data_IF_570973575519
#
_entry.id   IF_570973575519
#
_cell.length_a   1.000
_cell.length_b   1.000
_cell.length_c   1.000
_cell.angle_alpha   90.00
_cell.angle_beta   90.00
_cell.angle_gamma   90.00
#
_symmetry.space_group_name_H-M   'P 1'
#
loop_
_entity.id
_entity.type
_entity.pdbx_description
1 polymer ?
#
# COMPACT_ATOMS: atom_id res chain seq x y z
N UNK A 1 -5.60 -6.92 -17.59
CA UNK A 1 -4.31 -5.74 -16.75
C UNK A 1 -3.43 -6.84 -16.05
N UNK A 2 -1.93 -6.93 -15.60
CA UNK A 2 -1.56 -7.45 -15.20
C UNK A 2 -1.89 -7.61 -13.57
N UNK A 3 -1.98 -6.52 -13.15
CA UNK A 3 -2.15 -6.73 -11.54
C UNK A 3 -3.70 -6.94 -11.43
N UNK A 4 -4.62 -7.85 -12.37
CA UNK A 4 -5.16 -8.20 -12.14
C UNK A 4 -5.22 -10.00 -12.52
N UNK A 5 -3.93 -10.37 -12.83
CA UNK A 5 -3.82 -11.79 -13.43
C UNK A 5 -3.84 -12.83 -12.01
N UNK A 6 -3.66 -12.51 -10.88
CA UNK A 6 -3.93 -13.68 -10.12
C UNK A 6 -5.63 -13.17 -9.24
N UNK A 7 -6.19 -12.33 -10.28
CA UNK A 7 -7.80 -12.11 -9.56
C UNK A 7 -8.30 -13.42 -9.83
N UNK A 8 -9.18 -13.94 -8.63
CA UNK A 8 -10.30 -15.26 -9.19
C UNK A 8 -11.42 -14.77 -10.17
N UNK A 9 -12.00 -15.26 -10.95
CA UNK A 9 -12.67 -14.78 -12.10
C UNK A 9 -14.23 -15.59 -11.98
N UNK A 10 -14.28 -16.09 -11.12
CA UNK A 10 -15.53 -16.77 -10.12
C UNK A 10 -15.86 -15.94 -9.24
N UNK A 11 -15.33 -15.42 -8.72
CA UNK A 11 -15.58 -14.05 -6.65
C UNK A 11 -17.14 -14.26 -6.89
N UNK A 12 -18.03 -13.80 -8.19
CA UNK A 12 -19.15 -14.09 -7.46
C UNK A 12 -19.93 -15.05 -6.97
N UNK A 13 -19.33 -16.26 -7.45
CA UNK A 13 -19.65 -17.84 -6.88
C UNK A 13 -18.62 -18.00 -5.51
N UNK A 14 -17.57 -17.70 -5.20
CA UNK A 14 -16.51 -17.32 -4.03
C UNK A 14 -17.86 -16.81 -2.83
N UNK A 15 -17.98 -15.56 -3.33
CA UNK A 15 -18.82 -14.63 -2.59
C UNK A 15 -20.55 -14.98 -1.97
N UNK A 16 -20.94 -15.82 -3.49
CA UNK A 16 -21.96 -16.40 -2.69
C UNK A 16 -21.86 -17.72 -1.75
N UNK A 17 -21.00 -18.14 -1.72
CA UNK A 17 -20.40 -19.36 -0.59
C UNK A 17 -19.97 -18.72 0.82
N UNK A 18 -19.22 -17.48 0.57
CA UNK A 18 -18.86 -16.69 1.66
C UNK A 18 -20.28 -16.37 2.86
N UNK A 19 -21.42 -15.63 1.81
CA UNK A 19 -22.53 -15.55 2.02
C UNK A 19 -23.32 -16.50 2.99
N UNK A 20 -22.85 -17.84 2.16
CA UNK A 20 -23.68 -18.84 2.84
C UNK A 20 -22.89 -19.78 4.19
N UNK A 21 -21.97 -19.40 4.38
CA UNK A 21 -20.58 -19.60 5.13
C UNK A 21 -21.47 -18.82 6.39
N UNK A 22 -21.15 -17.83 6.10
CA UNK A 22 -21.73 -16.14 7.30
C UNK A 22 -23.19 -16.33 7.55
N UNK A 23 -23.88 -17.31 7.30
CA UNK A 23 -25.32 -17.37 7.18
C UNK A 23 -25.48 -18.43 8.46
N UNK A 24 -25.04 -19.62 8.05
CA UNK A 24 -24.59 -20.99 9.11
C UNK A 24 -24.19 -20.50 10.64
N UNK A 25 -22.83 -19.26 10.48
CA UNK A 25 -22.61 -18.64 11.59
C UNK A 25 -23.66 -18.03 12.22
N UNK A 26 -24.17 -17.26 11.79
CA UNK A 26 -25.22 -16.41 12.24
C UNK A 26 -26.33 -17.62 12.55
N UNK A 27 -26.94 -18.60 12.26
CA UNK A 27 -28.02 -19.55 13.07
C UNK A 27 -27.21 -20.31 14.09
N UNK A 28 -26.08 -20.37 14.53
CA UNK A 28 -25.50 -20.77 15.57
C UNK A 28 -24.77 -19.88 16.65
N UNK A 29 -24.72 -18.85 16.50
CA UNK A 29 -23.94 -17.88 17.21
C UNK A 29 -24.65 -16.79 17.10
N UNK A 30 -25.55 -15.87 17.01
CA UNK A 30 -26.63 -15.26 16.71
C UNK A 30 -25.97 -14.03 15.79
N UNK A 31 -27.30 -13.04 15.28
CA UNK A 31 -26.79 -12.37 14.06
C UNK A 31 -25.69 -10.97 15.24
N UNK A 32 -26.28 -10.78 15.98
CA UNK A 32 -25.03 -9.44 17.17
C UNK A 32 -24.30 -9.95 17.00
N UNK A 33 -23.40 -11.06 17.33
CA UNK A 33 -22.25 -11.69 17.79
C UNK A 33 -21.20 -11.76 16.47
N UNK A 34 -22.08 -12.12 15.30
CA UNK A 34 -21.65 -12.31 13.64
C UNK A 34 -20.99 -10.80 13.17
N UNK A 35 -22.12 -9.99 13.53
CA UNK A 35 -21.92 -8.72 12.89
C UNK A 35 -21.08 -7.82 13.03
N UNK A 36 -20.90 -8.41 14.96
CA UNK A 36 -19.90 -7.18 15.69
C UNK A 36 -18.69 -7.67 15.24
N UNK A 37 -18.46 -8.95 15.24
CA UNK A 37 -16.93 -9.60 14.64
C UNK A 37 -16.54 -9.21 13.03
N UNK A 38 -17.66 -9.13 12.46
CA UNK A 38 -17.44 -8.65 10.82
C UNK A 38 -16.96 -7.40 10.89
N UNK A 39 -17.67 -6.26 11.71
CA UNK A 39 -17.17 -4.67 11.99
C UNK A 39 -15.68 -5.28 12.15
N UNK A 40 -15.50 -5.75 13.32
CA UNK A 40 -13.80 -5.60 13.33
C UNK A 40 -13.09 -6.35 12.77
N UNK A 41 -13.23 -6.96 11.96
CA UNK A 41 -12.67 -7.55 10.72
C UNK A 41 -12.37 -6.57 9.58
N UNK A 42 -13.50 -5.89 9.17
CA UNK A 42 -13.24 -5.19 8.50
C UNK A 42 -12.96 -3.44 8.26
N UNK A 43 -12.90 -3.47 9.88
CA UNK A 43 -12.07 -2.02 10.21
C UNK A 43 -10.48 -1.94 10.28
N UNK A 44 -10.27 -3.73 9.87
CA UNK A 44 -8.37 -3.97 9.64
C UNK A 44 -8.27 -4.26 8.16
N UNK A 45 -9.60 -4.35 7.44
CA UNK A 45 -9.29 -5.08 6.08
C UNK A 45 -8.35 -4.55 5.24
N UNK A 46 -7.29 -3.53 5.49
CA UNK A 46 -7.21 -2.99 4.75
C UNK A 46 -5.16 -2.89 4.64
N UNK A 47 -5.38 -4.59 6.33
CA UNK A 47 -3.53 -4.46 6.75
C UNK A 47 -3.37 -6.02 6.02
N UNK A 48 -3.42 -6.02 5.02
CA UNK A 48 -3.19 -7.01 4.23
C UNK A 48 -1.77 -6.31 3.35
N UNK A 49 -1.35 -7.34 2.95
CA UNK A 49 0.50 -6.78 1.26
C UNK A 49 -0.43 -7.49 0.24
N UNK A 50 -0.84 -6.36 -0.17
CA UNK A 50 -1.22 -6.78 -1.36
C UNK A 50 -0.48 -7.17 -2.75
N UNK A 51 0.99 -7.51 -2.47
CA UNK A 51 2.12 -7.98 -3.26
C UNK A 51 2.35 -9.01 -2.95
N UNK A 52 2.12 -9.79 -1.97
CA UNK A 52 1.94 -11.04 -1.28
C UNK A 52 1.67 -12.08 -2.26
N UNK A 53 0.71 -11.65 -2.80
CA UNK A 53 0.54 -12.35 -4.42
C UNK A 53 1.54 -12.90 -5.43
N UNK A 54 1.65 -11.54 -5.83
CA UNK A 54 3.05 -12.11 -6.34
C UNK A 54 4.75 -12.40 -6.02
N UNK A 55 4.44 -12.46 -5.20
CA UNK A 55 5.50 -12.98 -4.37
C UNK A 55 5.58 -14.48 -4.17
N UNK A 56 6.93 -15.22 -4.63
CA UNK A 56 6.60 -16.77 -4.44
C UNK A 56 6.65 -16.92 -2.87
N UNK A 57 5.77 -17.62 -2.58
CA UNK A 57 5.43 -18.63 -1.15
C UNK A 57 6.87 -18.34 -0.90
N UNK A 58 7.28 -17.69 0.32
CA UNK A 58 8.24 -17.68 0.82
C UNK A 58 8.57 -19.35 0.99
N UNK A 59 9.68 -19.21 0.20
CA UNK A 59 10.57 -20.60 0.62
C UNK A 59 11.06 -20.68 2.30
N UNK A 60 10.65 -21.63 2.86
CA UNK A 60 11.11 -22.49 4.26
C UNK A 60 12.22 -21.56 4.20
N UNK A 61 12.41 -20.80 5.70
CA UNK A 61 14.20 -20.54 5.76
C UNK A 61 14.72 -21.57 5.74
N UNK A 62 15.85 -21.68 4.86
CA UNK A 62 16.81 -22.04 4.35
C UNK A 62 17.56 -22.72 5.60
N UNK A 63 16.85 -23.52 6.03
CA UNK A 63 18.01 -24.60 7.14
C UNK A 63 19.52 -23.73 7.41
N UNK A 64 19.14 -23.34 8.34
CA UNK A 64 20.73 -22.00 8.49
C UNK A 64 21.27 -22.87 8.39
N UNK A 65 22.62 -23.04 7.25
CA UNK A 65 23.67 -23.45 6.82
C UNK A 65 24.06 -23.75 8.36
N UNK A 66 24.76 -25.30 7.71
CA UNK A 66 25.61 -25.83 9.01
C UNK A 66 26.55 -24.87 9.51
N UNK A 67 27.20 -24.49 10.68
CA UNK A 67 27.81 -23.45 11.27
C UNK A 67 29.40 -23.63 10.93
N UNK A 68 29.89 -22.84 10.24
CA UNK A 68 30.92 -22.93 9.14
C UNK A 68 31.82 -21.68 9.58
N UNK A 69 32.58 -21.87 10.20
CA UNK A 69 34.24 -21.03 11.12
C UNK A 69 34.25 -20.01 9.78
N UNK A 70 34.61 -19.23 10.07
CA UNK A 70 35.31 -18.22 8.87
C UNK A 70 36.67 -18.20 9.41
N UNK A 71 36.90 -19.22 8.42
CA UNK A 71 38.88 -19.47 8.39
C UNK A 71 39.32 -18.68 7.85
N UNK A 72 40.59 -17.93 8.04
CA UNK A 72 41.71 -17.85 6.87
C UNK A 72 42.38 -18.82 6.31
N UNK A 73 42.60 -18.29 5.04
CA UNK A 73 43.58 -19.23 4.54
C UNK A 73 44.97 -19.61 4.74
N UNK A 74 45.32 -20.85 5.17
CA UNK A 74 46.39 -21.20 5.86
C UNK A 74 46.89 -22.22 5.14
N UNK A 75 48.46 -22.84 5.29
CA UNK A 75 48.73 -24.02 4.66
C UNK A 75 48.95 -25.23 6.14
N UNK A 76 48.97 -26.40 5.96
CA UNK A 76 48.09 -27.53 6.84
C UNK A 76 49.12 -27.14 7.98
N UNK A 77 49.74 -27.01 8.63
CA UNK A 77 51.32 -26.77 9.51
C UNK A 77 51.30 -25.53 10.06
N UNK A 78 50.35 -24.55 9.30
CA UNK A 78 49.69 -23.12 9.92
C UNK A 78 48.91 -22.73 10.10
N UNK A 79 48.19 -23.55 10.09
CA UNK A 79 46.48 -23.57 10.41
C UNK A 79 46.16 -23.69 11.97
N UNK A 80 46.41 -24.27 13.08
CA UNK A 80 46.64 -24.22 14.13
C UNK A 80 47.04 -23.08 15.16
N UNK A 81 47.92 -22.14 14.67
CA UNK A 81 48.43 -20.43 14.37
C UNK A 81 47.72 -20.01 14.09
N UNK A 82 47.26 -20.02 12.28
CA UNK A 82 46.54 -18.84 11.97
C UNK A 82 44.84 -18.75 12.54
N UNK A 83 44.55 -20.03 12.19
CA UNK A 83 43.01 -20.10 12.71
C UNK A 83 43.25 -21.07 14.28
N UNK A 84 43.26 -20.64 15.48
CA UNK A 84 43.46 -21.12 16.75
C UNK A 84 42.50 -21.53 16.94
N UNK A 85 41.89 -22.67 18.08
CA UNK A 85 40.65 -23.02 18.58
C UNK A 85 39.72 -22.25 19.23
N UNK A 86 40.31 -21.53 19.94
CA UNK A 86 40.03 -20.58 20.93
C UNK A 86 38.78 -19.08 19.93
N UNK A 87 39.42 -18.92 18.61
CA UNK A 87 38.81 -18.12 17.54
C UNK A 87 37.21 -18.85 16.97
N UNK A 88 37.42 -20.19 16.99
CA UNK A 88 36.69 -21.06 16.44
C UNK A 88 35.54 -21.18 17.27
N UNK A 89 35.78 -21.35 18.60
CA UNK A 89 34.70 -21.48 19.69
C UNK A 89 34.42 -20.44 19.68
N UNK A 90 35.02 -19.25 19.77
CA UNK A 90 34.50 -17.87 20.15
C UNK A 90 33.39 -17.74 19.08
N UNK A 91 33.58 -18.15 17.42
CA UNK A 91 33.14 -17.96 16.25
C UNK A 91 31.38 -18.95 16.86
N UNK A 92 31.25 -20.01 17.74
CA UNK A 92 30.58 -20.80 17.55
C UNK A 92 29.68 -20.35 19.08
N UNK A 93 30.54 -19.91 19.54
CA UNK A 93 29.23 -19.37 21.21
C UNK A 93 28.38 -17.73 20.10
N UNK A 94 29.62 -16.86 20.04
CA UNK A 94 28.78 -15.96 18.92
C UNK A 94 27.48 -16.23 18.20
N UNK A 95 27.99 -17.68 16.97
CA UNK A 95 26.58 -18.82 16.23
C UNK A 95 25.47 -18.73 17.10
N UNK A 96 26.04 -19.54 18.32
CA UNK A 96 24.87 -20.26 19.51
C UNK A 96 24.13 -19.04 19.93
N UNK A 97 24.78 -17.86 20.13
CA UNK A 97 23.94 -16.73 20.94
C UNK A 97 22.92 -16.27 20.10
N UNK A 98 23.78 -15.92 18.51
CA UNK A 98 22.68 -15.18 17.42
C UNK A 98 21.67 -16.42 17.24
N UNK A 99 21.79 -17.38 17.19
CA UNK A 99 20.74 -18.49 16.50
C UNK A 99 19.29 -19.17 17.96
N UNK A 100 20.07 -18.64 19.17
CA UNK A 100 19.31 -18.36 20.51
C UNK A 100 18.46 -17.11 20.21
N UNK A 101 18.93 -16.59 20.46
CA UNK A 101 18.15 -14.60 20.16
C UNK A 101 17.11 -14.61 18.96
N UNK A 102 18.22 -15.24 17.67
CA UNK A 102 17.01 -15.45 16.56
C UNK A 102 15.78 -17.11 16.97
N UNK A 103 15.85 -17.47 17.30
CA UNK A 103 14.88 -18.14 18.22
C UNK A 103 13.97 -17.69 18.98
N UNK A 104 14.21 -16.41 19.77
CA UNK A 104 13.14 -15.99 20.86
C UNK A 104 12.31 -14.78 19.33
N UNK A 105 13.09 -14.49 18.99
CA UNK A 105 12.06 -13.30 18.11
C UNK A 105 10.94 -13.92 17.13
N UNK A 106 9.95 -13.71 17.35
CA UNK A 106 8.66 -14.24 16.54
C UNK A 106 8.23 -12.69 16.11
N UNK A 107 7.56 -12.59 14.72
CA UNK A 107 7.93 -13.31 13.40
C UNK A 107 9.15 -13.39 13.50
N UNK A 108 9.93 -14.24 12.23
CA UNK A 108 10.99 -14.59 12.04
C UNK A 108 11.59 -12.94 11.13
N UNK A 109 10.83 -12.55 10.15
CA UNK A 109 11.12 -11.11 9.81
C UNK A 109 9.47 -10.87 10.07
N UNK A 110 9.90 -8.95 9.73
CA UNK A 110 8.43 -8.39 10.22
C UNK A 110 7.22 -8.56 9.11
N UNK A 111 6.33 -8.84 9.19
CA UNK A 111 5.25 -9.25 8.12
C UNK A 111 4.02 -7.83 8.33
N UNK A 112 4.33 -7.56 6.85
CA UNK A 112 3.20 -6.62 6.31
C UNK A 112 1.74 -7.42 6.53
N UNK A 113 1.47 -8.04 6.18
CA UNK A 113 -0.39 -8.67 6.14
C UNK A 113 -0.27 -9.12 7.92
N UNK A 114 -0.60 -8.75 8.18
CA UNK A 114 -0.85 -8.28 9.52
C UNK A 114 -2.78 -9.32 9.76
N UNK A 115 -3.55 -9.41 9.21
CA UNK A 115 -4.70 -10.59 8.96
C UNK A 115 -4.06 -11.77 9.04
N UNK A 116 -2.99 -12.05 7.96
CA UNK A 116 -2.83 -13.46 7.62
C UNK A 116 -1.81 -13.91 9.20
N UNK A 117 -1.01 -12.73 9.76
CA UNK A 117 -0.70 -13.04 10.99
C UNK A 117 -1.23 -13.35 11.74
N UNK A 118 -2.50 -12.46 11.92
CA UNK A 118 -3.26 -12.51 13.51
C UNK A 118 -4.51 -13.99 12.90
N UNK A 119 -4.28 -14.38 11.38
CA UNK A 119 -5.40 -15.45 11.05
C UNK A 119 -4.86 -16.80 11.26
N UNK A 120 -3.42 -16.49 11.84
CA UNK A 120 -2.68 -18.05 12.06
C UNK A 120 -2.19 -18.40 13.39
N UNK A 121 -2.23 -17.05 13.74
CA UNK A 121 -1.25 -17.02 15.23
C UNK A 121 -2.22 -16.45 16.61
N UNK A 122 -3.34 -16.10 16.36
CA UNK A 122 -4.56 -15.42 16.94
C UNK A 122 -4.95 -16.88 17.93
N UNK A 123 -5.81 -16.67 18.87
CA UNK A 123 -6.19 -17.70 19.90
C UNK A 123 -7.85 -17.23 19.17
N UNK A 124 -8.37 -17.49 17.66
CA UNK A 124 -9.46 -17.51 17.59
C UNK A 124 -10.52 -18.74 17.75
N UNK A 125 -11.98 -18.59 17.95
CA UNK A 125 -11.98 -19.50 17.72
C UNK A 125 -12.88 -19.95 15.92
N UNK A 126 -12.95 -21.24 15.83
CA UNK A 126 -13.37 -21.75 14.38
C UNK A 126 -13.92 -20.78 13.78
N UNK A 127 -15.22 -20.33 13.94
CA UNK A 127 -16.43 -19.26 13.27
C UNK A 127 -15.42 -18.17 12.95
N UNK A 128 -14.85 -17.40 13.98
CA UNK A 128 -14.29 -16.38 14.19
C UNK A 128 -12.80 -16.42 12.81
N UNK A 129 -11.91 -17.26 12.80
CA UNK A 129 -10.82 -17.85 11.77
C UNK A 129 -11.70 -17.62 10.37
N UNK A 130 -13.10 -18.39 10.12
CA UNK A 130 -14.09 -18.54 8.84
C UNK A 130 -14.13 -17.25 8.57
N UNK A 131 -14.87 -16.33 9.19
CA UNK A 131 -14.81 -14.90 9.05
C UNK A 131 -13.71 -14.08 8.66
N UNK A 132 -12.72 -14.10 9.55
CA UNK A 132 -11.65 -13.33 9.08
C UNK A 132 -10.88 -14.20 8.05
N UNK A 133 -10.87 -14.80 7.68
CA UNK A 133 -10.49 -15.46 6.39
C UNK A 133 -11.37 -15.11 5.14
N UNK A 134 -12.33 -15.08 4.87
CA UNK A 134 -13.34 -14.64 4.23
C UNK A 134 -12.97 -12.95 4.16
N UNK A 135 -12.90 -12.27 5.10
CA UNK A 135 -12.79 -11.06 4.69
C UNK A 135 -11.29 -10.58 4.37
N UNK A 136 -10.38 -11.28 4.34
CA UNK A 136 -9.29 -11.39 4.10
C UNK A 136 -8.89 -11.65 2.72
N UNK A 137 -9.76 -12.90 2.17
CA UNK A 137 -10.08 -13.00 0.19
C UNK A 137 -10.75 -11.93 -0.08
N UNK A 138 -11.75 -11.82 -0.23
CA UNK A 138 -12.58 -10.45 -0.53
C UNK A 138 -11.56 -9.21 -0.31
N UNK A 139 -10.83 -8.88 0.54
CA UNK A 139 -9.59 -7.79 0.51
C UNK A 139 -8.83 -7.88 -0.48
N UNK A 140 -8.25 -9.27 -0.77
CA UNK A 140 -7.14 -9.37 -2.13
C UNK A 140 -8.13 -9.31 -2.74
N UNK A 141 -9.21 -9.98 -3.39
CA UNK A 141 -10.19 -9.67 -4.63
C UNK A 141 -10.21 -8.02 -5.61
N UNK A 142 -10.34 -7.04 -3.89
CA UNK A 142 -10.81 -5.24 -4.21
C UNK A 142 -9.21 -4.75 -4.84
N UNK A 143 -7.81 -5.67 -3.62
CA UNK A 143 -6.69 -4.80 -3.84
C UNK A 143 -6.17 -3.99 -5.21
N UNK A 144 -6.07 -5.19 -6.31
CA UNK A 144 -5.67 -4.75 -7.67
C UNK A 144 -6.77 -3.48 -8.62
N UNK A 145 -8.17 -3.64 -7.85
CA UNK A 145 -9.17 -2.84 -8.73
C UNK A 145 -8.93 -1.37 -7.38
N UNK A 146 -8.18 -1.00 -6.51
CA UNK A 146 -8.11 0.30 -5.92
C UNK A 146 -6.60 0.66 -5.72
N UNK A 147 -5.35 -0.18 -6.06
CA UNK A 147 -4.24 -0.33 -7.13
C UNK A 147 -4.23 0.49 -8.19
N UNK A 148 -5.06 0.56 -9.01
CA UNK A 148 -5.59 0.41 -10.33
C UNK A 148 -6.52 1.74 -10.63
N UNK A 149 -7.35 2.73 -9.43
CA UNK A 149 -8.07 3.14 -9.58
C UNK A 149 -8.43 4.52 -10.65
N UNK A 150 -7.22 5.86 -10.38
CA UNK A 150 -7.50 6.33 -11.24
C UNK A 150 -7.25 6.00 -12.80
N UNK A 151 -6.38 4.90 -13.08
CA UNK A 151 -5.98 4.51 -14.07
C UNK A 151 -7.35 4.21 -15.08
N UNK A 152 -8.04 2.84 -14.12
CA UNK A 152 -9.55 2.22 -14.32
C UNK A 152 -10.49 3.38 -14.65
N UNK A 153 -10.56 4.34 -13.94
CA UNK A 153 -11.64 5.04 -13.92
C UNK A 153 -11.13 6.03 -15.12
N UNK A 154 -10.27 6.88 -15.75
CA UNK A 154 -9.72 7.59 -16.33
C UNK A 154 -9.66 6.70 -17.96
N UNK A 155 -9.30 5.30 -17.78
CA UNK A 155 -9.29 4.46 -19.23
C UNK A 155 -10.83 4.41 -19.77
N UNK A 156 -11.91 4.18 -18.46
CA UNK A 156 -13.40 4.38 -18.23
C UNK A 156 -13.93 5.34 -19.22
N UNK A 157 -13.71 6.62 -18.37
CA UNK A 157 -13.79 7.76 -18.76
C UNK A 157 -13.67 8.39 -20.14
N UNK A 158 -12.42 7.69 -20.83
CA UNK A 158 -11.66 7.99 -21.88
C UNK A 158 -12.30 7.53 -23.34
N UNK A 159 -12.73 5.87 -22.57
CA UNK A 159 -13.84 5.07 -24.08
C UNK A 159 -15.02 5.75 -24.43
N UNK A 160 -15.41 5.73 -22.92
CA UNK A 160 -17.32 6.23 -22.82
C UNK A 160 -17.16 7.62 -23.71
N UNK A 161 -16.23 8.49 -23.43
CA UNK A 161 -16.16 9.87 -24.16
C UNK A 161 -16.34 9.68 -25.73
N UNK A 162 -15.23 8.56 -25.96
CA UNK A 162 -14.88 8.14 -27.30
C UNK A 162 -16.33 7.69 -28.31
N UNK A 163 -16.55 6.67 -27.62
CA UNK A 163 -17.80 6.29 -28.06
C UNK A 163 -18.80 6.94 -27.97
N UNK A 164 -19.46 7.90 -27.21
CA UNK A 164 -20.40 8.69 -26.88
C UNK A 164 -20.21 9.82 -27.91
N UNK A 165 -19.31 10.25 -28.69
CA UNK A 165 -18.73 11.64 -29.27
C UNK A 165 -19.06 10.93 -30.68
N UNK A 166 -18.34 9.58 -31.09
CA UNK A 166 -18.27 9.17 -31.80
C UNK A 166 -19.62 8.23 -33.00
N UNK A 167 -19.91 7.79 -31.96
CA UNK A 167 -21.24 6.54 -32.56
C UNK A 167 -22.31 6.99 -31.93
N UNK A 168 -22.66 7.07 -30.69
CA UNK A 168 -23.91 6.75 -29.89
C UNK A 168 -24.66 8.13 -30.19
N UNK A 169 -23.63 9.36 -29.48
CA UNK A 169 -24.70 10.79 -29.08
C UNK A 169 -24.99 11.63 -30.51
N UNK A 170 -26.12 12.04 -30.99
CA UNK A 170 -27.01 12.20 -31.92
C UNK A 170 -26.36 14.08 -31.98
N UNK A 171 -25.85 14.82 -33.18
CA UNK A 171 -25.60 15.99 -32.91
C UNK A 171 -26.81 17.32 -31.88
N UNK A 172 -27.85 16.85 -31.80
CA UNK A 172 -29.00 17.38 -30.65
C UNK A 172 -28.16 17.60 -29.49
N UNK A 173 -27.87 15.88 -29.15
CA UNK A 173 -27.64 15.87 -28.06
C UNK A 173 -26.51 15.78 -27.35
N UNK A 174 -25.20 16.41 -27.90
CA UNK A 174 -23.73 16.78 -27.72
C UNK A 174 -23.93 17.63 -26.58
N UNK A 175 -24.77 18.72 -26.44
CA UNK A 175 -24.62 19.86 -25.21
C UNK A 175 -24.99 18.87 -23.94
N UNK A 176 -25.66 18.09 -23.76
CA UNK A 176 -26.67 17.61 -22.57
C UNK A 176 -25.37 16.78 -22.56
N UNK A 177 -25.17 15.74 -22.88
CA UNK A 177 -23.91 14.71 -22.72
C UNK A 177 -22.72 15.00 -22.46
N UNK A 178 -21.94 16.66 -22.90
CA UNK A 178 -20.99 17.40 -22.58
C UNK A 178 -21.11 17.75 -20.82
N UNK A 179 -22.45 18.25 -20.70
CA UNK A 179 -22.95 19.35 -19.47
C UNK A 179 -22.61 17.86 -18.45
N UNK A 180 -23.39 16.43 -18.45
CA UNK A 180 -22.81 15.83 -18.01
C UNK A 180 -21.77 15.19 -17.57
N UNK A 181 -20.97 14.77 -18.58
CA UNK A 181 -19.25 14.06 -18.59
C UNK A 181 -18.81 15.30 -17.48
N UNK A 182 -18.84 16.67 -18.11
CA UNK A 182 -18.09 17.75 -17.21
C UNK A 182 -18.48 17.30 -15.79
N UNK A 183 -19.78 17.39 -14.99
CA UNK A 183 -20.41 17.41 -14.03
C UNK A 183 -19.31 15.73 -13.31
N UNK A 184 -19.22 14.54 -14.15
CA UNK A 184 -18.33 13.66 -13.84
C UNK A 184 -17.00 14.03 -13.86
N UNK A 185 -16.25 14.43 -14.12
CA UNK A 185 -15.18 15.06 -14.16
C UNK A 185 -14.72 15.95 -13.86
N UNK A 186 -15.48 16.33 -13.13
CA UNK A 186 -15.49 18.00 -12.41
C UNK A 186 -14.27 17.90 -11.27
N UNK A 187 -13.02 18.22 -11.34
CA UNK A 187 -11.98 18.77 -10.03
C UNK A 187 -11.76 20.34 -9.85
N UNK A 188 -12.83 19.90 -8.21
CA UNK A 188 -12.32 21.39 -7.00
C UNK A 188 -10.68 22.25 -7.44
N UNK A 189 -10.96 23.43 -7.06
CA UNK A 189 -9.31 23.84 -7.28
C UNK A 189 -8.99 22.92 -5.12
N UNK A 190 -7.44 22.31 -5.45
CA UNK A 190 -7.30 21.92 -4.52
C UNK A 190 -8.15 20.22 -4.24
N UNK A 191 -9.07 19.83 -5.18
CA UNK A 191 -9.46 18.42 -5.29
C UNK A 191 -8.39 17.70 -6.06
N UNK A 192 -9.28 16.58 -5.49
CA UNK A 192 -8.73 15.01 -6.45
C UNK A 192 -9.87 14.12 -7.20
N UNK A 193 -9.68 14.23 -8.66
CA UNK A 193 -10.82 13.43 -9.26
C UNK A 193 -9.98 12.43 -9.90
N UNK A 194 -10.13 11.12 -9.59
CA UNK A 194 -9.74 10.05 -10.62
C UNK A 194 -9.77 10.20 -12.01
N UNK A 195 -11.43 10.49 -12.21
CA UNK A 195 -11.97 10.26 -13.52
C UNK A 195 -11.40 11.51 -14.11
N UNK A 196 -10.94 12.81 -13.66
CA UNK A 196 -10.42 13.80 -14.16
C UNK A 196 -8.72 13.38 -14.81
N UNK A 197 -7.94 12.69 -13.57
CA UNK A 197 -6.87 12.96 -14.11
C UNK A 197 -6.50 11.99 -14.70
N UNK A 198 -7.09 10.68 -14.61
CA UNK A 198 -7.11 9.59 -15.38
C UNK A 198 -7.41 9.74 -17.03
N UNK A 199 -8.39 10.63 -17.43
CA UNK A 199 -8.90 10.85 -18.10
C UNK A 199 -7.73 11.77 -19.17
N UNK A 200 -7.34 12.63 -18.46
CA UNK A 200 -6.29 13.73 -19.48
C UNK A 200 -5.42 13.28 -19.42
N UNK A 201 -4.85 12.27 -18.38
CA UNK A 201 -3.60 11.89 -18.86
C UNK A 201 -3.54 10.48 -20.00
N UNK A 202 -4.61 10.00 -20.25
CA UNK A 202 -4.90 8.80 -21.34
C UNK A 202 -4.74 9.84 -22.14
N UNK A 203 -5.33 11.01 -22.88
CA UNK A 203 -5.50 11.73 -23.69
C UNK A 203 -3.76 12.38 -24.28
N UNK A 204 -3.62 12.87 -22.95
CA UNK A 204 -2.12 13.37 -22.86
C UNK A 204 -1.23 12.23 -23.17
N UNK A 205 -1.23 11.27 -23.08
CA UNK A 205 -0.52 10.25 -23.39
C UNK A 205 -0.51 9.67 -24.67
N UNK A 206 -1.90 9.60 -25.42
CA UNK A 206 -2.01 9.50 -27.03
C UNK A 206 -1.57 10.28 -27.86
N UNK A 207 -1.86 11.53 -27.13
CA UNK A 207 -1.34 13.08 -28.20
C UNK A 207 0.53 13.01 -28.24
N UNK A 208 1.03 12.42 -27.10
CA UNK A 208 2.41 12.50 -27.11
C UNK A 208 3.43 11.71 -28.14
N UNK A 209 2.75 10.33 -27.79
CA UNK A 209 3.24 9.18 -28.78
C UNK A 209 2.57 9.60 -30.36
N UNK A 210 1.14 10.04 -30.41
CA UNK A 210 0.90 10.32 -31.87
C UNK A 210 2.38 10.88 -32.76
N UNK A 211 2.81 12.37 -31.74
CA UNK A 211 3.65 13.36 -32.14
C UNK A 211 5.10 13.27 -32.08
N UNK A 212 5.40 12.27 -31.45
CA UNK A 212 7.07 11.74 -30.86
C UNK A 212 7.42 12.94 -29.75
N UNK A 213 6.16 13.32 -29.05
CA UNK A 213 7.06 14.19 -27.96
C UNK A 213 7.02 13.52 -26.27
N UNK A 214 7.91 12.65 -26.60
CA UNK A 214 8.33 11.92 -25.19
C UNK A 214 9.36 11.42 -25.97
N UNK A 215 10.16 11.13 -24.19
CA UNK A 215 11.93 10.46 -24.51
C UNK A 215 12.86 11.66 -24.88
N UNK A 216 14.13 10.60 -24.70
CA UNK A 216 15.28 11.82 -24.49
C UNK A 216 15.17 12.29 -25.60
N UNK A 217 15.04 12.18 -27.09
CA UNK A 217 15.43 13.16 -28.36
C UNK A 217 14.62 14.42 -28.15
N UNK A 218 13.08 14.36 -28.11
CA UNK A 218 12.37 15.34 -27.66
C UNK A 218 12.74 16.60 -26.50
N UNK A 219 13.13 15.86 -25.24
CA UNK A 219 14.07 16.81 -24.53
C UNK A 219 15.07 17.33 -24.20
N UNK A 220 15.64 17.20 -25.70
CA UNK A 220 16.62 17.85 -25.69
C UNK A 220 16.49 19.06 -26.76
N UNK A 221 15.29 18.69 -27.10
CA UNK A 221 15.18 20.03 -27.72
C UNK A 221 15.29 21.26 -27.07
N UNK A 222 15.97 22.57 -27.13
CA UNK A 222 16.36 23.35 -26.41
C UNK A 222 15.29 24.69 -26.79
N UNK A 223 15.33 24.91 -28.19
CA UNK A 223 15.03 26.12 -28.56
C UNK A 223 13.33 26.48 -27.99
N UNK A 224 13.15 27.89 -28.02
CA UNK A 224 11.66 27.79 -27.37
C UNK A 224 10.53 27.74 -28.41
N UNK A 225 9.79 26.96 -28.46
CA UNK A 225 8.75 26.43 -28.96
C UNK A 225 8.58 25.28 -30.08
N UNK A 226 10.26 24.81 -30.49
CA UNK A 226 9.80 23.45 -30.78
C UNK A 226 9.60 22.27 -30.34
N UNK A 227 9.47 22.48 -28.86
CA UNK A 227 8.79 21.25 -27.87
C UNK A 227 7.15 20.92 -28.66
N UNK A 228 6.66 22.23 -28.22
CA UNK A 228 5.57 22.08 -28.75
C UNK A 228 4.64 22.01 -30.21
N UNK A 229 6.02 22.39 -31.14
CA UNK A 229 5.52 22.04 -32.24
C UNK A 229 5.94 20.80 -33.26
N UNK A 230 7.09 20.01 -32.39
CA UNK A 230 7.36 18.98 -32.58
C UNK A 230 6.12 17.95 -32.93
N UNK A 231 5.91 17.35 -34.46
CA UNK A 231 5.00 16.29 -34.85
C UNK A 231 6.34 15.54 -35.82
N UNK A 232 6.82 13.76 -35.03
CA UNK A 232 7.06 13.04 -35.83
C UNK A 232 5.79 12.27 -37.10
N UNK A 233 4.86 12.42 -36.60
CA UNK A 233 3.55 11.79 -36.85
C UNK A 233 3.70 10.28 -36.95
N UNK A 234 4.21 9.82 -35.67
CA UNK A 234 4.72 8.68 -35.40
C UNK A 234 3.33 7.40 -35.33
N UNK A 235 1.94 8.53 -34.67
CA UNK A 235 0.53 7.58 -34.63
C UNK A 235 0.86 6.34 -34.09
N UNK A 236 1.60 6.76 -32.91
CA UNK A 236 1.88 5.46 -31.83
C UNK A 236 1.41 5.57 -30.35
N UNK A 237 0.32 6.51 -30.41
CA UNK A 237 -0.81 6.87 -29.23
C UNK A 237 -1.25 5.66 -28.65
N UNK A 238 -2.18 5.16 -29.36
CA UNK A 238 -3.24 3.77 -29.06
C UNK A 238 -2.12 3.44 -28.85
N UNK A 239 -1.31 2.34 -29.59
CA UNK A 239 -0.58 1.18 -28.84
C UNK A 239 -0.10 1.35 -27.45
N UNK A 240 0.64 2.56 -27.13
CA UNK A 240 1.16 3.16 -25.24
C UNK A 240 -0.12 3.23 -24.53
N UNK A 241 -1.09 3.57 -24.91
CA UNK A 241 -2.48 3.52 -23.87
C UNK A 241 -2.77 2.21 -23.72
N UNK A 242 -3.01 1.21 -25.35
CA UNK A 242 -3.19 0.14 -24.30
C UNK A 242 -2.17 -0.75 -23.97
N UNK A 243 -0.71 -0.91 -23.78
CA UNK A 243 0.41 -0.88 -22.91
C UNK A 243 0.54 -0.24 -21.49
N UNK A 244 -0.04 1.09 -21.38
CA UNK A 244 -0.15 1.05 -20.17
C UNK A 244 -1.28 0.50 -19.22
N UNK A 245 -2.51 0.68 -19.90
CA UNK A 245 -3.49 -0.23 -19.48
C UNK A 245 -3.34 -1.54 -19.13
N UNK A 246 -2.42 -2.93 -19.72
CA UNK A 246 -1.86 -3.72 -19.76
C UNK A 246 -1.01 -3.89 -18.71
N UNK A 247 0.18 -2.87 -18.56
CA UNK A 247 0.77 -3.50 -17.19
C UNK A 247 0.88 -2.40 -16.20
N UNK A 248 0.34 -1.25 -16.48
CA UNK A 248 0.93 -0.05 -15.08
C UNK A 248 -0.79 0.17 -13.77
N UNK A 249 -0.37 0.10 -12.59
CA UNK A 249 -1.30 0.51 -11.83
C UNK A 249 -0.51 1.94 -11.50
N UNK A 250 -2.19 2.38 -10.48
CA UNK A 250 -1.51 4.23 -10.29
C UNK A 250 -0.29 5.10 -9.86
N UNK A 251 0.55 4.11 -9.14
CA UNK A 251 1.85 4.92 -8.67
C UNK A 251 2.63 4.63 -9.92
N UNK A 252 2.88 3.97 -10.85
CA UNK A 252 3.77 3.96 -11.92
C UNK A 252 3.05 4.82 -13.05
N UNK A 253 1.58 4.65 -13.00
CA UNK A 253 0.85 5.88 -13.92
C UNK A 253 1.20 6.83 -13.63
N UNK A 254 1.11 7.43 -12.40
CA UNK A 254 1.06 8.78 -12.21
C UNK A 254 2.49 9.35 -12.15
N UNK A 255 3.50 8.37 -12.00
CA UNK A 255 5.34 8.38 -11.64
C UNK A 255 5.50 8.06 -13.39
N UNK A 256 5.27 7.54 -14.23
CA UNK A 256 5.89 7.81 -15.21
C UNK A 256 5.40 9.33 -16.63
N UNK A 257 3.83 9.35 -16.30
CA UNK A 257 3.08 10.10 -17.19
C UNK A 257 3.17 11.62 -16.73
N UNK A 258 2.67 12.20 -15.64
CA UNK A 258 2.27 13.31 -14.78
C UNK A 258 3.84 13.93 -14.69
N UNK A 259 4.00 14.94 -16.23
CA UNK A 259 5.24 16.15 -16.23
C UNK A 259 4.12 17.54 -15.66
N UNK A 260 5.44 18.60 -15.74
CA UNK A 260 5.00 19.49 -15.21
C UNK A 260 4.76 20.17 -16.71
N UNK A 261 4.38 20.16 -17.99
CA UNK A 261 3.63 20.59 -18.65
C UNK A 261 2.15 20.15 -18.18
N UNK A 262 1.94 19.16 -17.77
CA UNK A 262 0.36 18.48 -17.53
C UNK A 262 0.02 19.27 -15.95
N UNK A 263 0.91 19.13 -15.22
CA UNK A 263 0.53 20.03 -14.13
C UNK A 263 0.20 21.20 -14.35
N UNK A 264 1.07 22.43 -15.03
CA UNK A 264 0.50 23.77 -15.58
C UNK A 264 -0.71 23.78 -16.12
N UNK A 265 -1.00 22.91 -17.46
CA UNK A 265 -2.00 23.06 -18.20
C UNK A 265 -3.28 22.36 -17.35
N UNK A 266 -3.35 21.47 -16.80
CA UNK A 266 -4.45 21.04 -15.67
C UNK A 266 -4.59 22.01 -14.09
N UNK A 267 -3.93 23.18 -14.14
CA UNK A 267 -3.67 23.63 -13.15
C UNK A 267 -3.47 23.07 -10.97
N UNK A 268 -2.91 21.99 -11.35
CA UNK A 268 -2.83 20.90 -10.13
C UNK A 268 -1.73 21.35 -9.14
N UNK A 269 -2.16 22.97 -8.71
CA UNK A 269 -0.98 23.17 -7.81
C UNK A 269 -1.43 22.94 -6.72
N UNK A 270 -0.57 23.13 -5.59
CA UNK A 270 -1.15 22.81 -3.60
C UNK A 270 -1.68 24.10 -3.56
N UNK A 271 -2.98 23.73 -3.31
CA UNK A 271 -3.94 24.94 -2.62
C UNK A 271 -3.97 24.40 -0.94
N UNK A 272 -3.73 25.78 -0.47
CA UNK A 272 -4.44 25.77 1.04
C UNK A 272 -5.27 26.47 1.03
N UNK A 273 -6.78 26.24 1.94
CA UNK A 273 -7.88 27.49 2.16
C UNK A 273 -7.59 28.17 3.75
N UNK A 274 -6.99 29.12 3.20
CA UNK A 274 -6.45 30.33 4.61
C UNK A 274 -8.01 30.04 5.90
N UNK A 275 -7.71 29.86 6.67
CA UNK A 275 -8.68 29.36 8.20
C UNK A 275 -9.57 30.75 8.33
N UNK A 276 -9.08 31.66 8.34
CA UNK A 276 -9.52 32.79 8.94
C UNK A 276 -10.38 33.46 7.61
N UNK A 277 -10.15 33.48 6.53
CA UNK A 277 -10.56 34.25 4.74
C UNK A 277 -11.41 32.93 4.22
N UNK A 278 -11.09 31.59 4.68
CA UNK A 278 -11.78 30.88 3.28
C UNK A 278 -11.14 30.68 2.10
N UNK A 279 -10.71 31.70 1.99
CA UNK A 279 -10.35 31.87 0.57
C UNK A 279 -9.03 30.48 0.06
N UNK A 280 -9.04 30.42 -1.09
CA UNK A 280 -8.27 29.14 -1.53
C UNK A 280 -6.90 29.67 -2.16
N UNK A 281 -5.88 29.86 -1.67
CA UNK A 281 -4.66 30.23 -1.96
C UNK A 281 -3.46 29.27 -2.67
N UNK A 282 -2.66 29.44 -3.71
CA UNK A 282 -1.68 28.74 -4.43
C UNK A 282 -0.34 28.89 -3.33
N UNK A 283 -0.28 27.40 -2.64
CA UNK A 283 1.01 27.48 -2.05
C UNK A 283 2.18 27.49 -2.41
N UNK A 284 2.19 26.35 -3.41
CA UNK A 284 3.55 26.00 -3.80
C UNK A 284 3.04 25.51 -5.08
N UNK A 285 3.64 25.87 -6.50
CA UNK A 285 3.96 25.32 -7.87
C UNK A 285 5.11 24.85 -8.23
N UNK A 286 5.31 23.65 -7.31
CA UNK A 286 6.43 23.36 -7.30
C UNK A 286 6.18 21.67 -7.91
N UNK A 287 6.02 21.44 -9.21
CA UNK A 287 5.29 20.25 -9.65
C UNK A 287 6.10 18.84 -8.97
N UNK A 288 6.93 19.22 -8.79
CA UNK A 288 7.74 17.68 -7.95
C UNK A 288 6.91 17.52 -6.75
N UNK A 289 6.83 18.26 -5.54
CA UNK A 289 6.44 18.60 -4.19
C UNK A 289 4.65 18.25 -4.67
N UNK A 290 3.87 18.74 -6.04
CA UNK A 290 2.74 18.12 -6.22
C UNK A 290 2.40 16.67 -6.88
N UNK A 291 3.47 16.28 -7.39
CA UNK A 291 3.82 14.67 -7.47
C UNK A 291 4.24 13.93 -6.53
N UNK A 292 5.12 14.14 -5.68
CA UNK A 292 5.28 13.45 -4.64
C UNK A 292 4.07 12.87 -3.54
N UNK A 293 3.27 14.13 -3.45
CA UNK A 293 2.10 14.36 -2.57
C UNK A 293 1.00 13.31 -3.13
N UNK A 294 0.60 13.39 -4.07
CA UNK A 294 0.23 12.55 -5.38
C UNK A 294 0.27 11.40 -4.97
N UNK A 295 1.61 10.75 -5.58
CA UNK A 295 1.86 9.77 -5.21
C UNK A 295 2.20 9.23 -3.91
N UNK A 296 2.21 9.71 -2.94
CA UNK A 296 2.42 9.70 -1.95
C UNK A 296 0.52 9.08 -1.00
N UNK A 297 0.14 10.13 -1.30
CA UNK A 297 -1.80 9.31 -1.26
C UNK A 297 -2.14 8.22 -1.77
N UNK A 298 -1.54 7.97 -2.88
CA UNK A 298 -2.30 6.71 -3.70
C UNK A 298 -0.89 5.84 -4.09
N UNK A 299 -0.27 5.69 -2.83
CA UNK A 299 1.23 4.54 -2.58
C UNK A 299 -0.07 3.90 -1.08
N UNK A 300 0.30 2.36 -1.38
CA UNK A 300 -0.81 2.17 -0.04
C UNK A 300 -2.01 2.75 -0.09
N UNK A 301 -2.81 3.05 -1.28
CA UNK A 301 -4.13 3.65 -0.74
C UNK A 301 -4.29 4.41 -0.08
N UNK A 302 -3.34 5.43 0.21
CA UNK A 302 -3.16 6.41 1.28
C UNK A 302 -3.09 5.63 3.13
N UNK A 303 -2.94 4.43 3.02
CA UNK A 303 -3.05 3.91 4.38
C UNK A 303 -1.44 3.60 4.88
N UNK A 304 -1.21 3.71 6.23
CA UNK A 304 -0.01 3.83 6.68
C UNK A 304 0.70 2.08 6.56
N UNK A 305 1.75 1.91 6.07
CA UNK A 305 2.45 1.04 5.93
C UNK A 305 2.89 -0.09 7.20
N UNK A 306 1.79 -0.80 7.88
CA UNK A 306 2.16 -1.06 9.18
C UNK A 306 2.37 -3.03 9.27
N UNK A 307 3.81 -2.95 9.74
CA UNK A 307 4.60 -4.43 9.86
C UNK A 307 3.89 -5.35 11.43
N UNK A 308 3.86 -6.13 11.52
CA UNK A 308 3.81 -7.30 12.50
C UNK A 308 5.71 -7.18 13.05
N UNK A 309 6.12 -6.44 14.33
CA UNK A 309 7.81 -6.64 13.95
C UNK A 309 7.70 -7.52 15.42
N UNK A 310 6.97 -7.84 16.44
CA UNK A 310 7.27 -8.57 17.55
C UNK A 310 5.75 -9.33 18.28
N UNK A 311 5.44 -10.01 18.38
CA UNK A 311 4.30 -11.08 18.62
C UNK A 311 4.72 -11.73 20.11
N UNK A 312 5.65 -11.55 20.08
CA UNK A 312 5.96 -12.10 22.41
C UNK A 312 6.39 -10.57 22.65
N UNK A 313 6.15 -9.41 22.74
CA UNK A 313 6.57 -8.42 23.22
C UNK A 313 7.00 -8.61 24.74
N UNK A 314 8.02 -8.03 25.39
CA UNK A 314 8.14 -7.97 26.86
C UNK A 314 8.11 -9.62 27.20
N UNK A 315 7.94 -10.61 26.46
CA UNK A 315 7.97 -12.25 27.02
C UNK A 315 6.19 -12.25 27.62
N UNK A 316 5.63 -11.40 27.44
CA UNK A 316 4.35 -11.22 27.37
C UNK A 316 3.25 -11.92 26.31
N UNK A 317 3.30 -12.20 25.36
CA UNK A 317 2.67 -12.65 23.76
C UNK A 317 1.98 -11.48 23.57
N UNK A 318 2.65 -10.24 23.51
CA UNK A 318 1.78 -9.05 23.08
C UNK A 318 2.58 -9.03 21.80
N UNK A 319 1.45 -8.36 21.06
CA UNK A 319 1.27 -7.88 19.93
C UNK A 319 2.07 -6.32 19.98
N UNK A 320 3.29 -6.67 19.09
CA UNK A 320 4.07 -4.78 18.66
C UNK A 320 3.75 -4.99 16.96
N UNK A 321 3.05 -3.69 16.48
CA UNK A 321 3.29 -3.26 15.22
C UNK A 321 3.70 -1.96 14.93
N UNK A 322 5.07 -1.86 14.54
CA UNK A 322 5.57 -0.65 13.58
C UNK A 322 4.82 0.25 12.30
N UNK A 323 4.58 0.96 12.39
CA UNK A 323 4.23 2.07 11.21
C UNK A 323 5.30 2.62 10.71
N UNK A 324 5.64 2.01 9.58
CA UNK A 324 7.33 1.90 8.91
C UNK A 324 6.39 3.83 8.15
N UNK A 325 7.00 4.96 8.84
CA UNK A 325 6.95 6.19 8.38
C UNK A 325 7.40 6.54 6.90
N UNK A 326 6.33 7.20 6.20
CA UNK A 326 6.99 7.47 4.63
C UNK A 326 6.84 8.88 4.39
N UNK A 327 6.28 9.31 5.19
CA UNK A 327 6.26 11.68 5.38
C UNK A 327 5.00 11.92 6.09
N UNK A 328 3.60 11.23 6.32
CA UNK A 328 3.05 11.62 6.84
C UNK A 328 2.18 10.93 7.81
N UNK A 329 2.06 11.65 9.35
CA UNK A 329 1.90 11.42 10.63
C UNK A 329 0.21 10.30 10.54
N UNK A 330 0.06 9.56 11.40
CA UNK A 330 -0.91 8.97 11.72
C UNK A 330 -1.88 9.70 12.01
N UNK A 331 -3.24 9.06 11.86
CA UNK A 331 -4.32 9.86 12.26
C UNK A 331 -4.84 9.26 13.58
N UNK A 332 -4.12 10.18 14.85
CA UNK A 332 -4.37 9.02 15.91
C UNK A 332 -6.06 8.48 16.55
N UNK A 333 -6.76 9.15 16.01
CA UNK A 333 -8.30 8.97 16.07
C UNK A 333 -8.56 7.32 15.57
N UNK A 334 -8.21 7.59 14.48
CA UNK A 334 -8.35 6.33 13.88
C UNK A 334 -7.57 4.75 14.18
N UNK A 335 -5.91 5.71 14.40
CA UNK A 335 -5.31 4.76 14.64
C UNK A 335 -5.98 4.08 16.35
N UNK A 336 -6.20 4.72 17.12
CA UNK A 336 -6.68 4.43 18.05
C UNK A 336 -8.31 3.53 18.20
N UNK A 337 -9.19 3.48 17.33
CA UNK A 337 -9.95 2.71 17.06
C UNK A 337 -9.54 1.09 16.33
N UNK A 338 -8.62 1.00 15.01
CA UNK A 338 -8.32 0.31 15.15
C UNK A 338 -7.41 -0.65 15.47
N UNK A 339 -6.37 0.14 17.18
CA UNK A 339 -5.69 -1.08 17.80
C UNK A 339 -6.61 -1.82 19.27
N UNK A 340 -7.44 -0.68 18.72
CA UNK A 340 -8.85 -1.55 19.96
C UNK A 340 -9.44 -2.93 19.35
N UNK A 341 -9.52 -2.84 18.01
CA UNK A 341 -9.96 -3.77 17.20
C UNK A 341 -9.31 -5.13 16.56
N UNK A 342 -8.11 -4.68 16.57
CA UNK A 342 -6.67 -5.51 16.78
C UNK A 342 -6.68 -6.15 17.99
N UNK A 343 -6.59 -5.30 19.00
CA UNK A 343 -6.92 -6.03 20.20
C UNK A 343 -7.94 -7.29 20.67
N UNK A 344 -9.02 -6.77 20.04
CA UNK A 344 -10.14 -7.99 20.17
C UNK A 344 -9.61 -9.05 19.58
N UNK A 345 -9.15 -8.74 17.83
CA UNK A 345 -8.57 -10.23 16.86
C UNK A 345 -7.76 -11.05 18.11
N UNK A 346 -6.42 -10.41 18.26
CA UNK A 346 -5.60 -11.09 19.32
C UNK A 346 -5.65 -11.24 20.88
N UNK A 347 -6.50 -11.00 21.18
CA UNK A 347 -6.61 -11.59 22.74
C UNK A 347 -6.23 -10.99 24.19
N UNK A 348 -4.49 -10.56 23.06
CA UNK A 348 -3.49 -9.67 24.26
C UNK A 348 -3.06 -8.65 24.15
N UNK A 349 -3.16 -7.72 24.60
CA UNK A 349 -2.40 -6.28 24.56
C UNK A 349 -1.57 -6.05 23.33
N UNK A 350 -1.73 -5.08 22.77
CA UNK A 350 -1.45 -4.42 21.61
C UNK A 350 -0.93 -3.21 21.60
N UNK A 351 0.13 -3.01 20.80
CA UNK A 351 1.39 -1.54 20.49
C UNK A 351 1.72 -1.35 19.32
N UNK A 352 1.29 0.12 19.78
CA UNK A 352 1.41 0.66 17.97
C UNK A 352 2.68 1.96 18.27
N UNK A 353 3.78 1.26 17.24
CA UNK A 353 4.90 2.23 17.63
C UNK A 353 4.25 3.77 15.96
N UNK A 354 4.36 4.43 16.48
CA UNK A 354 4.07 5.26 14.86
C UNK A 354 4.66 6.99 15.32
N UNK A 355 5.29 7.86 13.88
CA UNK A 355 5.78 8.93 14.26
C UNK A 355 4.55 10.44 13.99
N UNK A 356 5.10 11.25 15.25
CA UNK A 356 3.70 12.11 14.66
C UNK A 356 4.79 13.60 15.51
N UNK A 357 4.59 14.63 14.47
CA UNK A 357 5.44 15.86 14.87
C UNK A 357 6.85 15.72 14.90
N UNK A 358 7.71 14.57 14.04
CA UNK A 358 9.09 14.04 14.20
C UNK A 358 9.45 13.22 15.36
N UNK A 359 8.37 13.00 16.11
CA UNK A 359 9.15 12.20 17.12
C UNK A 359 8.29 10.64 17.36
N UNK A 360 8.57 10.08 17.83
CA UNK A 360 8.51 8.32 17.91
C UNK A 360 7.47 8.20 19.05
N UNK A 361 6.49 7.61 18.92
CA UNK A 361 5.06 7.37 20.20
C UNK A 361 4.82 6.01 19.89
N UNK A 362 4.54 5.52 20.89
CA UNK A 362 4.47 4.60 21.54
C UNK A 362 2.76 3.97 21.78
N UNK A 363 1.62 3.74 20.90
CA UNK A 363 0.41 3.40 21.45
C UNK A 363 0.05 2.21 21.81
N UNK A 364 -0.72 1.85 22.95
CA UNK A 364 -1.06 0.68 23.71
C UNK A 364 -2.18 0.35 23.95
N UNK A 365 -2.69 -0.69 23.59
CA UNK A 365 -4.33 -1.47 23.92
C UNK A 365 -4.26 -2.31 24.68
N UNK A 366 -4.61 -2.34 26.36
CA UNK A 366 -4.34 -3.55 27.13
C UNK A 366 -6.11 -4.08 27.29
N UNK A 367 -6.75 -2.86 26.62
CA UNK A 367 -8.96 -3.75 27.07
C UNK A 367 -9.37 -2.51 26.41
N UNK A 368 -9.88 -3.09 25.17
CA UNK A 368 -10.74 -2.49 23.79
C UNK A 368 -11.45 -1.47 24.68
N UNK A 369 -11.89 -1.87 25.45
CA UNK A 369 -13.09 -0.53 26.33
C UNK A 369 -12.33 0.54 26.53
N UNK A 370 -11.18 0.31 26.99
CA UNK A 370 -10.37 1.45 27.99
C UNK A 370 -9.80 2.61 27.04
N UNK A 371 -9.40 3.86 27.43
CA UNK A 371 -8.57 4.70 26.93
C UNK A 371 -7.20 3.66 26.53
N UNK A 372 -6.72 4.14 25.18
CA UNK A 372 -5.20 3.85 25.09
C UNK A 372 -4.27 4.96 25.42
N UNK A 373 -2.93 4.05 26.08
CA UNK A 373 -2.14 4.44 26.58
C UNK A 373 -1.02 5.09 25.38
N UNK A 374 -0.73 6.87 25.80
CA UNK A 374 0.57 7.02 24.51
C UNK A 374 1.32 7.85 25.56
N UNK A 375 2.48 7.04 25.30
CA UNK A 375 4.13 7.45 25.70
C UNK A 375 4.94 7.71 24.16
N UNK A 376 6.04 8.09 24.98
CA UNK A 376 7.27 9.11 24.10
C UNK A 376 7.85 8.08 24.12
N UNK A 377 8.30 6.81 23.20
CA UNK A 377 9.83 6.50 23.05
C UNK A 377 10.73 6.50 23.52
N UNK A 378 11.63 5.85 24.51
CA UNK A 378 12.94 6.61 25.10
C UNK A 378 13.96 5.47 24.97
N UNK A 379 15.27 5.61 25.47
CA UNK A 379 16.05 4.54 24.87
C UNK A 379 15.48 3.36 25.72
N UNK A 380 14.78 3.95 26.82
CA UNK A 380 14.78 3.13 28.32
C UNK A 380 13.42 1.92 27.73
N UNK A 381 13.05 2.23 26.76
CA UNK A 381 11.41 1.41 26.60
C UNK A 381 11.79 0.41 25.49
N UNK A 382 11.43 -0.39 25.98
CA UNK A 382 11.67 -2.37 25.59
C UNK A 382 11.80 -2.05 24.05
N UNK A 383 12.65 -2.57 23.39
CA UNK A 383 13.07 -2.58 21.91
C UNK A 383 12.04 -3.87 21.35
N UNK A 384 11.60 -3.32 20.50
CA UNK A 384 10.59 -4.91 19.65
C UNK A 384 11.90 -6.11 19.33
N UNK A 385 11.29 -7.08 18.93
CA UNK A 385 12.29 -8.20 17.97
C UNK A 385 12.64 -7.88 17.13
N UNK A 386 12.10 -6.38 16.08
CA UNK A 386 12.78 -6.00 15.17
C UNK A 386 12.18 -4.52 14.92
N UNK A 387 13.18 -3.93 14.64
CA UNK A 387 12.99 -2.38 14.01
C UNK A 387 12.93 -1.66 12.78
N UNK A 388 11.56 -1.19 12.78
CA UNK A 388 11.22 -1.22 11.18
C UNK A 388 12.04 0.98 11.16
N UNK A 389 12.15 1.13 10.10
CA UNK A 389 12.71 2.60 9.14
C UNK A 389 11.54 3.54 8.72
#
# INVERSE_FOLDING_TARGET
NFWFSRTDRKMINTMANHATRIAKHIDRHGIDAVERFIDVCLSVEHLIDPYSVFSPPASTPEESGAFEPTRLPAKSYMDPFVNPASETDRQRRIYEEKKLAARSKFPARPERDVLAFILHNARLDDWQQDILSIVRDESYYYAPQAMTKIMNEGWASYWHSTLMTEHFVQASEIVDYADQHAGVIHMPVGGFNPYKIGVELFKDIERRWDRGQHGSEWERLEHIGQREKHDDKSMKGRDKIFEVRRIYNDVNFIDEFLTEEFVERHNMYRYRRDPQTGEVRVVSRDWQQVKQELLYRITNMGQPFIFVVDANYTNRGELYLAHQWNGLDIEVAKAAQVLKNIRVLWGRPVHLQARIDNDAWLFSCDDPRAEMKKQKIKDDTPKPAHLIQ
#
